data_IF_400547646945
#
_entry.id   IF_400547646945
#
_cell.length_a   1.000
_cell.length_b   1.000
_cell.length_c   1.000
_cell.angle_alpha   90.00
_cell.angle_beta   90.00
_cell.angle_gamma   90.00
#
_symmetry.space_group_name_H-M   'P 1'
#
loop_
_entity.id
_entity.type
_entity.pdbx_description
1 polymer ?
#
# COMPACT_ATOMS: atom_id res chain seq x y z
N UNK A 1 -14.44 16.34 22.00
CA UNK A 1 -13.49 16.17 20.70
C UNK A 1 -13.80 17.49 19.73
N UNK A 2 -13.85 18.73 20.34
CA UNK A 2 -13.91 19.79 19.41
C UNK A 2 -12.70 20.04 18.17
N UNK A 3 -11.95 19.42 19.13
CA UNK A 3 -10.25 19.36 18.27
C UNK A 3 -10.58 18.25 16.87
N UNK A 4 -11.09 16.97 17.10
CA UNK A 4 -11.22 16.23 16.32
C UNK A 4 -12.19 16.59 15.50
N UNK A 5 -13.45 16.93 15.60
CA UNK A 5 -14.78 17.29 14.42
C UNK A 5 -14.12 18.08 13.04
N UNK A 6 -14.12 17.71 12.25
CA UNK A 6 -14.41 18.25 10.99
C UNK A 6 -15.27 19.07 10.34
N UNK A 7 -15.82 19.81 9.70
CA UNK A 7 -16.54 20.12 8.76
C UNK A 7 -18.72 19.87 9.61
N UNK A 8 -18.21 21.06 10.78
CA UNK A 8 -19.31 20.37 11.60
C UNK A 8 -19.77 19.02 12.06
N UNK A 9 -19.14 18.20 11.61
CA UNK A 9 -19.35 16.56 12.20
C UNK A 9 -19.59 16.77 13.80
N UNK A 10 -19.30 17.45 14.57
CA UNK A 10 -19.63 17.14 15.90
C UNK A 10 -21.16 17.74 16.44
N UNK A 11 -21.58 18.53 15.34
CA UNK A 11 -23.32 18.66 15.71
C UNK A 11 -24.15 17.69 15.80
N UNK A 12 -23.35 16.48 15.20
CA UNK A 12 -24.38 15.01 15.03
C UNK A 12 -23.92 14.20 16.45
N UNK A 13 -22.67 14.40 17.20
CA UNK A 13 -22.08 13.82 17.74
C UNK A 13 -23.00 13.83 19.12
N UNK A 14 -23.66 12.47 19.59
CA UNK A 14 -24.16 12.31 21.17
C UNK A 14 -23.27 11.99 22.26
N UNK A 15 -22.51 10.89 21.81
CA UNK A 15 -21.65 10.18 22.50
C UNK A 15 -19.90 10.83 22.34
N UNK A 16 -18.96 10.95 23.27
CA UNK A 16 -17.80 11.16 22.99
C UNK A 16 -16.73 10.22 23.94
N UNK A 17 -16.04 9.50 23.16
CA UNK A 17 -14.51 8.93 23.97
C UNK A 17 -13.26 9.43 24.57
N UNK A 18 -12.96 9.81 25.32
CA UNK A 18 -11.88 10.20 25.90
C UNK A 18 -10.77 10.18 24.76
N UNK A 19 -10.15 11.41 24.53
CA UNK A 19 -9.19 11.94 23.88
C UNK A 19 -7.60 11.75 24.39
N UNK A 20 -6.90 10.97 24.18
CA UNK A 20 -5.29 11.28 24.41
C UNK A 20 -4.86 12.01 23.30
N UNK A 21 -3.55 12.49 23.83
CA UNK A 21 -3.17 13.45 23.09
C UNK A 21 -2.50 13.13 21.29
N UNK A 22 -2.39 12.20 21.23
CA UNK A 22 -1.62 11.34 20.31
C UNK A 22 -1.38 9.68 19.96
N UNK A 23 -2.10 9.74 19.06
CA UNK A 23 -2.54 7.78 19.22
C UNK A 23 -2.24 7.41 17.34
N UNK A 24 -1.85 6.34 17.88
CA UNK A 24 -1.54 5.77 16.08
C UNK A 24 -3.02 5.23 15.80
N UNK A 25 -3.36 5.41 14.49
CA UNK A 25 -5.04 5.76 13.63
C UNK A 25 -5.68 4.68 14.53
N UNK A 26 -5.12 3.31 14.31
CA UNK A 26 -5.54 2.00 14.39
C UNK A 26 -5.97 2.07 16.39
N UNK A 27 -5.43 2.25 17.32
CA UNK A 27 -5.46 2.65 18.67
C UNK A 27 -6.83 3.73 18.85
N UNK A 28 -6.74 4.85 17.95
CA UNK A 28 -7.56 5.78 17.74
C UNK A 28 -9.16 5.10 17.33
N UNK A 29 -9.23 4.54 16.23
CA UNK A 29 -10.49 2.84 16.34
C UNK A 29 -10.53 2.19 17.55
N UNK A 30 -9.77 1.69 18.06
CA UNK A 30 -9.59 0.65 19.19
C UNK A 30 -10.78 1.42 20.42
N UNK A 31 -9.79 2.57 20.54
CA UNK A 31 -10.55 3.75 21.60
C UNK A 31 -12.02 3.09 21.96
N UNK A 32 -12.76 3.33 20.57
CA UNK A 32 -14.67 3.09 20.20
C UNK A 32 -14.70 2.25 21.12
N UNK A 33 -14.33 1.35 21.80
CA UNK A 33 -14.70 0.12 22.18
C UNK A 33 -14.49 0.70 23.75
N UNK A 34 -13.95 1.30 24.60
CA UNK A 34 -13.52 1.35 26.03
C UNK A 34 -14.98 1.81 27.03
N UNK A 35 -15.76 2.78 26.36
CA UNK A 35 -17.31 2.33 26.54
C UNK A 35 -17.88 1.68 26.67
N UNK A 36 -17.88 0.64 25.75
CA UNK A 36 -18.64 -0.78 25.71
C UNK A 36 -18.18 -1.53 27.21
N UNK A 37 -16.88 -1.25 27.93
CA UNK A 37 -16.23 -2.42 28.69
C UNK A 37 -15.39 -2.78 27.88
N UNK A 38 -15.08 -2.40 26.72
CA UNK A 38 -13.72 -3.37 26.50
C UNK A 38 -12.56 -3.03 26.11
N UNK A 39 -11.00 -3.60 25.93
CA UNK A 39 -10.34 -2.72 25.62
C UNK A 39 -9.75 -4.24 24.41
N UNK A 40 -8.94 -3.10 23.44
CA UNK A 40 -8.42 -3.26 22.09
C UNK A 40 -7.29 -3.90 23.04
N UNK A 41 -7.13 -5.59 22.37
CA UNK A 41 -5.83 -6.23 23.35
C UNK A 41 -5.04 -6.59 21.91
N UNK A 42 -5.21 -6.71 20.86
CA UNK A 42 -4.87 -7.39 19.57
C UNK A 42 -5.63 -6.78 18.34
N UNK A 43 -4.65 -6.69 17.14
CA UNK A 43 -4.92 -6.51 15.81
C UNK A 43 -4.90 -7.67 15.08
N UNK A 44 -5.85 -7.88 14.40
CA UNK A 44 -5.38 -9.50 13.25
C UNK A 44 -6.08 -8.79 12.07
N UNK A 45 -5.15 -8.87 11.01
CA UNK A 45 -5.55 -8.38 9.78
C UNK A 45 -5.76 -9.65 8.82
N UNK A 46 -7.42 -10.17 9.55
CA UNK A 46 -7.62 -11.54 8.52
C UNK A 46 -8.12 -11.21 6.87
N UNK A 47 -7.21 -10.23 6.03
CA UNK A 47 -8.05 -9.86 4.89
C UNK A 47 -8.37 -10.94 3.87
N UNK A 48 -10.14 -10.91 3.70
CA UNK A 48 -10.15 -12.29 2.39
C UNK A 48 -9.46 -12.42 1.17
N UNK A 49 -8.25 -13.28 0.71
CA UNK A 49 -7.83 -13.26 -0.85
C UNK A 49 -8.44 -14.20 -0.96
N UNK A 50 -9.61 -13.96 -2.71
CA UNK A 50 -10.08 -15.06 -3.25
C UNK A 50 -9.35 -15.46 -4.15
N UNK A 51 -9.59 -17.15 -3.96
CA UNK A 51 -8.90 -18.13 -4.82
C UNK A 51 -8.71 -17.68 -5.96
N UNK A 52 -9.39 -17.46 -6.92
CA UNK A 52 -8.85 -16.94 -8.35
C UNK A 52 -8.01 -15.65 -7.98
N UNK A 53 -7.78 -14.73 -7.16
CA UNK A 53 -6.81 -14.15 -6.90
C UNK A 53 -5.10 -14.78 -7.10
N UNK A 54 -5.32 -15.83 -5.90
CA UNK A 54 -4.54 -16.36 -5.90
C UNK A 54 -3.60 -17.28 -6.80
N UNK A 55 -4.65 -17.56 -7.84
CA UNK A 55 -4.14 -18.37 -8.96
C UNK A 55 -4.11 -17.29 -10.07
N UNK A 56 -4.46 -16.26 -9.74
CA UNK A 56 -3.89 -15.45 -11.05
C UNK A 56 -2.40 -14.72 -10.70
N UNK A 57 -1.77 -14.44 -9.11
CA UNK A 57 -0.51 -14.31 -8.77
C UNK A 57 0.10 -15.42 -8.56
N UNK A 58 0.05 -16.70 -8.49
CA UNK A 58 0.45 -17.58 -8.95
C UNK A 58 1.01 -17.89 -10.40
N UNK A 59 0.26 -18.02 -11.14
CA UNK A 59 0.52 -17.66 -13.19
C UNK A 59 1.70 -16.55 -13.60
N UNK A 60 1.69 -15.53 -12.49
CA UNK A 60 2.65 -14.42 -12.97
C UNK A 60 3.94 -14.99 -12.79
N UNK A 61 4.66 -15.65 -12.15
CA UNK A 61 5.89 -16.16 -12.52
C UNK A 61 6.19 -17.86 -11.58
N UNK A 62 7.16 -18.56 -12.21
CA UNK A 62 7.47 -19.83 -11.24
C UNK A 62 7.64 -19.71 -9.91
N UNK A 63 7.41 -20.76 -9.03
CA UNK A 63 7.81 -20.56 -7.77
C UNK A 63 9.07 -21.21 -7.53
N UNK A 64 10.04 -20.42 -7.80
CA UNK A 64 11.74 -20.82 -8.27
C UNK A 64 12.17 -20.47 -6.73
N UNK A 65 11.61 -19.92 -5.80
CA UNK A 65 11.99 -19.81 -4.62
C UNK A 65 13.31 -18.23 -5.05
N UNK A 66 13.52 -17.40 -6.03
CA UNK A 66 14.07 -16.80 -6.62
C UNK A 66 13.37 -15.35 -5.48
N UNK A 67 13.86 -14.33 -4.69
CA UNK A 67 13.40 -13.28 -4.02
C UNK A 67 12.62 -12.03 -4.96
N UNK A 68 11.52 -11.65 -4.71
CA UNK A 68 10.88 -10.87 -5.41
C UNK A 68 11.06 -9.47 -4.99
N UNK A 69 11.12 -8.49 -5.68
CA UNK A 69 11.02 -7.03 -5.27
C UNK A 69 9.50 -6.58 -5.79
N UNK A 70 8.92 -6.13 -5.21
CA UNK A 70 7.49 -5.68 -5.96
C UNK A 70 7.65 -4.11 -5.80
N UNK A 71 7.35 -3.35 -6.93
CA UNK A 71 7.18 -1.79 -6.80
C UNK A 71 5.96 -1.58 -6.78
N UNK A 72 5.48 -0.59 -6.07
CA UNK A 72 4.20 0.10 -6.48
C UNK A 72 4.52 1.65 -6.61
N UNK A 73 4.85 2.07 -7.86
CA UNK A 73 5.46 3.23 -7.37
C UNK A 73 5.14 5.13 -7.47
N UNK A 74 3.70 4.80 -7.32
CA UNK A 74 2.50 5.71 -6.88
C UNK A 74 1.76 5.56 -5.97
N UNK A 75 1.09 6.85 -5.63
CA UNK A 75 0.24 6.87 -4.36
C UNK A 75 -1.04 8.18 -5.44
N UNK A 76 -2.10 8.36 -4.65
CA UNK A 76 -3.22 9.12 -5.42
C UNK A 76 -2.76 10.36 -5.36
N UNK A 77 -1.47 10.68 -4.20
CA UNK A 77 -0.97 12.22 -4.07
C UNK A 77 0.85 12.67 -4.94
N UNK A 78 0.62 12.45 -6.15
CA UNK A 78 1.84 12.85 -6.99
C UNK A 78 2.73 13.07 -6.09
N UNK A 79 2.80 14.23 -5.14
CA UNK A 79 4.15 14.87 -4.34
C UNK A 79 5.07 13.77 -3.63
N UNK A 80 4.17 12.58 -3.37
CA UNK A 80 4.10 11.30 -2.44
C UNK A 80 5.23 10.13 -3.38
N UNK A 81 5.32 10.60 -4.76
CA UNK A 81 5.36 9.54 -5.88
C UNK A 81 6.75 10.25 -5.63
N UNK A 82 7.92 8.45 -5.38
CA UNK A 82 9.36 8.46 -5.72
C UNK A 82 9.89 9.04 -7.09
N UNK A 83 11.06 9.44 -7.73
CA UNK A 83 11.52 9.58 -9.15
C UNK A 83 11.66 8.12 -9.61
N UNK A 84 11.30 7.95 -10.86
CA UNK A 84 11.24 6.84 -11.89
C UNK A 84 12.38 6.59 -11.69
N UNK A 85 13.73 7.70 -11.90
CA UNK A 85 14.90 7.29 -12.24
C UNK A 85 15.91 6.70 -10.78
N UNK A 86 15.38 7.03 -9.73
CA UNK A 86 15.92 6.14 -8.61
C UNK A 86 14.83 4.82 -7.92
N UNK A 87 13.66 4.84 -8.45
CA UNK A 87 12.51 3.25 -8.66
C UNK A 87 13.81 2.89 -9.82
N UNK A 88 13.75 2.84 -10.89
CA UNK A 88 14.96 2.15 -11.87
C UNK A 88 16.32 1.78 -11.26
N UNK A 89 16.92 2.82 -10.43
CA UNK A 89 18.24 2.45 -9.93
C UNK A 89 18.24 1.31 -8.80
N UNK A 90 17.45 1.70 -7.49
CA UNK A 90 16.69 0.31 -6.90
C UNK A 90 16.79 -0.71 -7.91
N UNK A 91 15.62 -1.06 -8.55
CA UNK A 91 15.32 -2.11 -9.74
C UNK A 91 16.25 -2.84 -10.27
N UNK A 92 17.22 -2.12 -10.44
CA UNK A 92 18.92 -2.74 -10.94
C UNK A 92 19.70 -3.41 -9.92
N UNK A 93 19.45 -2.55 -8.82
CA UNK A 93 20.36 -2.90 -8.02
C UNK A 93 20.10 -4.99 -7.09
N UNK A 94 18.44 -4.75 -6.92
CA UNK A 94 18.16 -5.88 -6.73
C UNK A 94 18.03 -7.07 -7.57
N UNK A 95 17.88 -6.86 -8.95
CA UNK A 95 18.10 -7.73 -10.23
C UNK A 95 19.81 -7.93 -10.28
N UNK A 96 20.80 -7.21 -9.91
CA UNK A 96 22.02 -7.25 -9.63
C UNK A 96 22.11 -8.54 -8.73
N UNK A 97 21.71 -8.49 -7.92
CA UNK A 97 21.55 -9.75 -6.71
C UNK A 97 20.32 -11.06 -7.31
N UNK A 98 20.16 -11.24 -8.61
CA UNK A 98 19.90 -11.81 -8.91
C UNK A 98 18.12 -11.79 -8.12
N UNK A 99 17.70 -10.79 -7.82
CA UNK A 99 16.08 -10.99 -7.74
C UNK A 99 15.09 -10.66 -8.42
N UNK A 100 14.05 -11.11 -8.59
CA UNK A 100 12.68 -10.96 -9.60
C UNK A 100 12.39 -9.54 -9.26
N UNK A 101 11.97 -8.60 -10.23
CA UNK A 101 11.79 -7.25 -9.72
C UNK A 101 10.11 -7.21 -10.73
N UNK A 102 9.57 -6.41 -9.88
CA UNK A 102 8.24 -6.89 -10.15
C UNK A 102 7.55 -5.21 -10.89
N UNK A 103 6.63 -4.59 -11.06
CA UNK A 103 6.06 -2.95 -10.93
C UNK A 103 4.26 -3.47 -11.06
N UNK A 104 3.56 -2.97 -10.20
CA UNK A 104 2.46 -3.36 -10.21
C UNK A 104 1.83 -1.75 -9.64
N UNK A 105 0.67 -1.56 -9.85
CA UNK A 105 0.03 -0.44 -10.11
C UNK A 105 -1.50 -0.25 -10.56
N UNK A 106 -2.33 0.53 -10.03
CA UNK A 106 -3.38 0.48 -11.41
C UNK A 106 -3.38 0.93 -12.58
N UNK A 107 -4.69 0.88 -13.07
CA UNK A 107 -4.94 1.62 -14.79
C UNK A 107 -4.83 2.93 -15.30
N UNK A 108 -4.48 3.53 -13.70
CA UNK A 108 -4.00 5.01 -14.60
C UNK A 108 -3.37 5.61 -14.93
N UNK A 109 -3.64 6.69 -15.84
CA UNK A 109 -2.41 7.56 -16.88
C UNK A 109 -0.99 7.50 -16.14
N UNK A 110 -1.46 8.50 -14.98
CA UNK A 110 0.03 8.45 -13.88
C UNK A 110 1.11 7.16 -13.60
N UNK A 111 0.06 6.14 -13.23
CA UNK A 111 0.71 5.16 -13.34
C UNK A 111 1.50 4.19 -14.24
N UNK A 112 0.85 4.35 -15.38
CA UNK A 112 1.40 3.87 -16.93
C UNK A 112 2.34 4.58 -17.21
N UNK A 113 2.52 6.17 -17.20
CA UNK A 113 3.52 6.68 -17.28
C UNK A 113 5.07 6.95 -16.53
N UNK A 114 4.69 6.52 -15.27
CA UNK A 114 5.53 6.40 -14.37
C UNK A 114 6.34 5.04 -14.42
N UNK A 115 5.12 4.05 -14.81
CA UNK A 115 6.06 2.35 -14.84
C UNK A 115 7.18 2.65 -16.04
N UNK A 116 6.63 3.72 -17.54
CA UNK A 116 7.27 3.44 -18.21
C UNK A 116 8.73 4.21 -17.96
N UNK A 117 8.13 5.26 -17.62
CA UNK A 117 9.80 5.95 -17.23
C UNK A 117 10.89 5.32 -16.34
N UNK A 118 10.11 4.48 -15.39
CA UNK A 118 11.18 3.12 -14.69
C UNK A 118 11.81 2.44 -15.95
N UNK A 119 10.88 1.69 -16.56
CA UNK A 119 11.39 0.54 -17.46
C UNK A 119 12.34 1.30 -18.34
N UNK A 120 12.09 2.27 -18.86
CA UNK A 120 12.99 3.12 -19.84
C UNK A 120 14.90 3.37 -19.50
N UNK A 121 14.20 3.37 -17.66
CA UNK A 121 15.77 3.62 -16.78
C UNK A 121 16.74 2.47 -16.73
N UNK A 122 15.76 1.44 -16.35
CA UNK A 122 16.53 0.19 -16.35
C UNK A 122 17.09 -0.32 -17.14
N UNK A 123 18.22 -1.30 -16.66
CA UNK A 123 19.82 -2.27 -17.78
C UNK A 123 18.56 -3.45 -17.63
N UNK A 124 18.00 -4.05 -16.25
CA UNK A 124 17.50 -5.44 -16.27
C UNK A 124 16.08 -5.33 -16.48
N UNK A 125 15.59 -6.35 -16.65
CA UNK A 125 14.05 -6.45 -17.21
C UNK A 125 13.64 -6.42 -15.77
N UNK A 126 12.01 -5.95 -15.67
CA UNK A 126 11.42 -6.07 -14.53
C UNK A 126 10.07 -7.14 -15.29
N UNK A 127 9.31 -7.72 -14.74
CA UNK A 127 7.87 -8.19 -15.05
C UNK A 127 7.16 -6.68 -15.09
N UNK A 128 6.39 -6.25 -15.74
CA UNK A 128 5.54 -5.40 -15.49
C UNK A 128 4.17 -5.66 -15.39
N UNK A 129 3.19 -5.41 -14.20
CA UNK A 129 1.83 -5.96 -13.89
C UNK A 129 0.79 -4.86 -13.91
N UNK A 130 1.85 -3.62 -14.38
CA UNK A 130 0.81 -2.11 -13.43
C UNK A 130 -0.81 -2.57 -14.76
N UNK A 131 -2.07 -2.15 -14.20
CA UNK A 131 -3.14 -2.25 -14.84
C UNK A 131 -3.58 -3.71 -15.18
N UNK A 132 -2.71 -4.68 -14.68
CA UNK A 132 -3.15 -6.01 -15.31
C UNK A 132 -3.92 -6.90 -14.65
N UNK A 133 -4.63 -6.35 -13.39
CA UNK A 133 -5.40 -7.20 -12.65
C UNK A 133 -6.55 -6.55 -12.54
#
# INVERSE_FOLDING_TARGET
DRSRSKDLHGLFVNERITAPERIHVLDAIGSFCEPLGLKQAEVAWNLPVPDAAREWAAAQWPDDGIPVLMISPCSSHVRRNWYPDRHAALADHAAARGWRVVLCGGRSELERATADAILAGMRAPALDLVGKD
#
